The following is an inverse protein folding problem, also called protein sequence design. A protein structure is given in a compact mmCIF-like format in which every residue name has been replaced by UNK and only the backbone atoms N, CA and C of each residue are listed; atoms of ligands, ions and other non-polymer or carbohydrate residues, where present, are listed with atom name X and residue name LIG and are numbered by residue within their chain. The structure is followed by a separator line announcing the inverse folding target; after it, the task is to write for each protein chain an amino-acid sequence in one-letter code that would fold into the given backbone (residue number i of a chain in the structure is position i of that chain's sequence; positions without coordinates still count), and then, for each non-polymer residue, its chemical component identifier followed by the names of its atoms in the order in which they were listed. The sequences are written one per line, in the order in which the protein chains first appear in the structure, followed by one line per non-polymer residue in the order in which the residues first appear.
data_IF_105276940259
#
_entry.id   IF_105276940259
#
_cell.length_a   1.000
_cell.length_b   1.000
_cell.length_c   1.000
_cell.angle_alpha   90.00
_cell.angle_beta   90.00
_cell.angle_gamma   90.00
#
_symmetry.space_group_name_H-M   'P 1'
#
loop_
_entity.id
_entity.type
_entity.pdbx_description
1 polymer ?
#
# COMPACT_ATOMS: atom_id res chain seq x y z
N UNK A 1 -13.77 22.84 11.33
CA UNK A 1 -14.44 23.27 9.94
C UNK A 1 -16.20 23.39 10.57
N UNK A 2 -16.83 24.00 9.71
CA UNK A 2 -18.44 24.76 10.82
C UNK A 2 -19.28 23.47 10.95
N UNK A 3 -18.98 22.13 10.24
CA UNK A 3 -19.42 20.90 10.86
C UNK A 3 -18.98 19.96 11.92
N UNK A 4 -17.90 20.49 12.55
CA UNK A 4 -16.94 19.72 13.54
C UNK A 4 -16.13 19.11 12.81
N UNK A 5 -15.80 18.97 11.54
CA UNK A 5 -14.45 18.13 11.50
C UNK A 5 -13.35 19.14 11.12
N UNK A 6 -12.16 18.17 12.34
CA UNK A 6 -11.13 19.15 12.36
C UNK A 6 -9.72 18.65 11.28
N UNK A 7 -9.15 19.58 10.70
CA UNK A 7 -8.21 19.17 9.66
C UNK A 7 -7.48 20.46 9.76
N UNK A 8 -6.34 20.16 8.61
CA UNK A 8 -4.95 21.03 8.13
C UNK A 8 -5.91 21.73 6.66
N UNK A 9 -6.20 22.82 6.79
CA UNK A 9 -6.80 23.13 5.30
C UNK A 9 -5.60 23.75 4.29
N UNK A 10 -5.90 23.12 3.04
CA UNK A 10 -4.95 23.35 2.19
C UNK A 10 -5.92 24.27 1.13
N UNK A 11 -5.47 25.25 0.75
CA UNK A 11 -5.88 26.25 -0.37
C UNK A 11 -5.38 25.90 -1.75
N UNK A 12 -6.94 25.11 -2.66
CA UNK A 12 -6.61 24.77 -3.83
C UNK A 12 -7.09 26.03 -5.29
N UNK A 13 -6.10 26.57 -5.49
CA UNK A 13 -6.72 27.48 -6.88
C UNK A 13 -6.98 26.55 -8.21
N UNK A 14 -8.15 26.53 -8.32
CA UNK A 14 -8.82 25.48 -9.34
C UNK A 14 -9.58 26.30 -10.13
N UNK A 15 -9.24 27.85 -9.90
CA UNK A 15 -9.94 28.73 -10.73
C UNK A 15 -8.96 28.75 -12.45
N UNK A 16 -7.81 28.19 -12.47
CA UNK A 16 -7.17 28.28 -13.93
C UNK A 16 -6.55 26.53 -13.99
N UNK A 17 -6.85 25.24 -15.29
CA UNK A 17 -6.02 24.63 -14.98
C UNK A 17 -4.57 25.04 -15.02
N UNK A 18 -4.07 24.22 -13.64
CA UNK A 18 -2.38 24.62 -13.32
C UNK A 18 -1.96 22.80 -13.84
N UNK A 19 -1.48 22.70 -14.67
CA UNK A 19 -0.91 21.38 -15.15
C UNK A 19 0.32 20.89 -14.63
N UNK A 20 0.04 20.42 -13.22
CA UNK A 20 1.82 20.70 -12.35
C UNK A 20 2.35 19.57 -12.92
N UNK A 21 1.97 18.94 -13.90
CA UNK A 21 2.65 17.82 -14.94
C UNK A 21 3.03 18.27 -16.24
N UNK A 22 3.24 19.50 -16.46
CA UNK A 22 3.54 20.37 -17.60
C UNK A 22 4.83 21.15 -17.58
N UNK A 23 4.76 21.38 -16.08
CA UNK A 23 6.17 21.96 -15.38
C UNK A 23 6.99 21.26 -14.84
N UNK A 24 7.45 20.46 -15.59
CA UNK A 24 8.95 19.83 -15.79
C UNK A 24 10.50 20.82 -14.86
N UNK A 25 9.92 22.04 -14.41
CA UNK A 25 10.53 22.92 -14.01
C UNK A 25 9.37 23.58 -12.73
N UNK A 26 8.46 22.73 -12.16
CA UNK A 26 7.79 23.38 -11.42
C UNK A 26 8.68 23.17 -10.01
N UNK A 27 9.61 24.51 -9.57
CA UNK A 27 10.31 24.63 -7.90
C UNK A 27 9.17 24.16 -6.88
N UNK A 28 9.09 23.03 -6.44
CA UNK A 28 7.69 22.98 -5.30
C UNK A 28 8.02 23.68 -4.64
N UNK A 29 8.84 24.88 -4.37
CA UNK A 29 8.23 26.30 -3.54
C UNK A 29 7.75 27.25 -4.01
N UNK A 30 7.66 27.05 -5.09
CA UNK A 30 6.78 27.74 -6.13
C UNK A 30 5.06 27.57 -6.09
N UNK A 31 5.37 25.59 -5.93
CA UNK A 31 3.60 25.06 -5.69
C UNK A 31 3.07 25.50 -4.17
N UNK A 32 3.99 25.45 -3.52
CA UNK A 32 3.87 25.81 -1.13
C UNK A 32 4.98 26.94 -1.49
N UNK A 33 4.80 28.09 -1.55
CA UNK A 33 5.77 29.21 -1.26
C UNK A 33 5.71 29.27 0.22
N UNK A 34 4.92 28.72 0.90
CA UNK A 34 5.00 29.07 2.60
C UNK A 34 5.08 27.69 3.27
N UNK A 35 6.14 27.22 2.56
CA UNK A 35 6.40 25.61 3.07
C UNK A 35 7.66 26.34 3.94
N UNK A 36 8.28 25.63 5.01
CA UNK A 36 8.70 26.08 5.84
C UNK A 36 10.34 25.80 5.38
N UNK A 37 10.52 25.04 4.62
CA UNK A 37 11.56 24.04 3.93
C UNK A 37 11.05 23.25 2.56
N UNK A 38 11.88 22.79 1.72
CA UNK A 38 11.67 22.08 0.36
C UNK A 38 11.31 20.57 0.77
N UNK A 39 11.63 20.40 1.63
CA UNK A 39 11.09 19.07 1.90
C UNK A 39 10.22 18.75 2.51
N UNK A 40 10.06 19.57 3.62
CA UNK A 40 8.67 19.71 3.93
C UNK A 40 7.09 20.20 2.44
N UNK A 41 7.57 20.36 1.54
CA UNK A 41 6.73 20.96 0.24
C UNK A 41 6.60 19.30 -0.41
N UNK A 42 7.62 18.99 -0.58
CA UNK A 42 7.66 17.65 -1.06
C UNK A 42 6.63 16.80 -0.41
N UNK A 43 7.02 16.05 0.71
CA UNK A 43 6.13 14.87 1.74
C UNK A 43 4.51 15.62 1.38
N UNK A 44 4.69 17.29 1.94
CA UNK A 44 3.03 17.92 1.54
C UNK A 44 2.40 17.19 0.83
N UNK A 45 3.17 17.67 -0.67
CA UNK A 45 2.40 16.97 -2.09
C UNK A 45 2.58 15.80 -2.38
N UNK A 46 3.57 14.80 -1.87
CA UNK A 46 3.35 13.65 -2.08
C UNK A 46 1.99 12.96 -0.91
N UNK A 47 1.91 13.68 -0.10
CA UNK A 47 0.33 13.20 1.00
C UNK A 47 -1.11 13.30 0.10
N UNK A 48 -0.60 14.66 -0.60
CA UNK A 48 -2.16 14.88 -1.59
C UNK A 48 -1.81 13.76 -2.69
N UNK A 49 -0.74 13.18 -3.42
CA UNK A 49 -0.77 13.17 -4.45
C UNK A 49 -1.29 11.35 -4.13
N UNK A 50 -0.85 10.85 -2.65
CA UNK A 50 -1.26 9.45 -2.83
C UNK A 50 -2.68 9.81 -1.84
N UNK A 51 -3.29 10.40 -1.99
CA UNK A 51 -4.77 10.63 -1.05
C UNK A 51 -5.87 10.31 -2.37
N UNK A 52 -6.76 9.33 -1.16
CA UNK A 52 -7.89 8.90 -1.95
C UNK A 52 -7.48 7.32 -2.47
N UNK A 53 -8.95 6.83 -3.24
CA UNK A 53 -8.82 5.89 -4.19
C UNK A 53 -7.99 4.55 -3.52
N UNK A 54 -7.93 4.45 -2.20
CA UNK A 54 -7.82 3.10 -0.94
C UNK A 54 -7.77 1.63 -1.60
N UNK A 55 -9.35 1.79 -1.71
CA UNK A 55 -10.05 0.70 -2.11
C UNK A 55 -9.73 0.22 -3.90
N UNK A 56 -10.00 0.91 -4.72
CA UNK A 56 -10.02 0.33 -6.12
C UNK A 56 -8.22 -0.20 -6.19
N UNK A 57 -7.51 0.59 -5.23
CA UNK A 57 -5.53 -0.15 -5.64
C UNK A 57 -5.52 -1.10 -4.70
N UNK A 58 -6.17 -0.98 -3.27
CA UNK A 58 -6.03 -2.41 -2.29
C UNK A 58 -6.53 -3.65 -3.11
N UNK A 59 -7.66 -3.51 -4.05
CA UNK A 59 -8.57 -4.44 -4.73
C UNK A 59 -7.93 -4.86 -6.28
N UNK A 60 -7.23 -3.75 -6.67
CA UNK A 60 -6.05 -4.48 -7.74
C UNK A 60 -5.22 -5.48 -7.19
N UNK A 61 -4.38 -5.05 -6.12
CA UNK A 61 -2.71 -5.66 -5.42
C UNK A 61 -3.82 -6.93 -5.33
N UNK A 62 -4.58 -7.38 -4.73
CA UNK A 62 -5.65 -8.50 -4.18
C UNK A 62 -6.20 -9.15 -5.42
N UNK A 63 -6.70 -8.87 -6.35
CA UNK A 63 -7.02 -9.60 -7.46
C UNK A 63 -5.44 -9.67 -8.36
N UNK A 64 -4.68 -9.22 -8.57
CA UNK A 64 -3.43 -9.53 -8.89
C UNK A 64 -2.35 -10.50 -8.47
N UNK A 65 -2.48 -10.49 -6.77
CA UNK A 65 -1.62 -11.75 -6.07
C UNK A 65 -3.01 -12.59 -6.02
N UNK A 66 -4.27 -13.24 -6.15
CA UNK A 66 -4.83 -14.01 -6.74
C UNK A 66 -5.09 -14.87 -7.80
N UNK A 67 -5.17 -14.13 -8.86
CA UNK A 67 -4.35 -14.43 -10.42
C UNK A 67 -3.29 -15.19 -10.48
N UNK A 68 -2.21 -14.22 -10.46
CA UNK A 68 -0.63 -15.06 -10.77
C UNK A 68 -0.12 -15.84 -9.44
N UNK A 69 -0.78 -15.99 -8.33
CA UNK A 69 -0.41 -16.87 -7.35
C UNK A 69 -1.06 -17.98 -6.56
N UNK A 70 -2.29 -17.71 -7.00
CA UNK A 70 -3.55 -18.79 -6.31
C UNK A 70 -4.29 -19.34 -7.52
N UNK A 71 -4.67 -18.89 -8.79
CA UNK A 71 -5.24 -19.43 -9.41
C UNK A 71 -4.78 -19.74 -10.69
N UNK A 72 -3.60 -19.22 -11.29
CA UNK A 72 -2.74 -19.98 -12.39
C UNK A 72 -2.64 -21.12 -12.19
N UNK A 73 -3.47 -22.28 -12.85
CA UNK A 73 -3.23 -23.58 -13.52
C UNK A 73 -1.81 -24.48 -13.75
N UNK A 74 -1.08 -24.29 -12.74
CA UNK A 74 0.02 -25.19 -12.50
C UNK A 74 -1.42 -26.61 -12.42
N UNK A 75 -2.15 -27.04 -13.34
CA UNK A 75 -2.67 -28.47 -12.99
C UNK A 75 -1.51 -29.45 -12.68
N UNK A 76 -1.83 -30.31 -12.06
CA UNK A 76 -1.17 -31.48 -11.45
C UNK A 76 -0.28 -32.08 -12.81
N UNK A 77 -0.43 -31.55 -14.35
CA UNK A 77 0.61 -31.72 -15.64
C UNK A 77 1.64 -30.38 -15.83
N UNK A 78 1.13 -29.53 -15.23
CA UNK A 78 1.94 -28.45 -15.10
C UNK A 78 3.44 -28.59 -14.50
N UNK A 79 4.40 -28.62 -15.66
CA UNK A 79 5.79 -28.68 -15.27
C UNK A 79 6.38 -27.19 -14.28
N UNK A 80 5.18 -26.30 -14.30
CA UNK A 80 5.84 -24.96 -13.45
C UNK A 80 5.68 -24.84 -12.07
N UNK A 81 6.68 -24.35 -11.48
CA UNK A 81 6.42 -24.55 -10.31
C UNK A 81 5.30 -23.32 -9.60
N UNK A 82 4.62 -23.58 -8.16
CA UNK A 82 3.67 -22.55 -8.19
C UNK A 82 4.50 -21.95 -6.87
N UNK A 83 4.23 -20.77 -7.17
CA UNK A 83 4.72 -19.69 -6.13
C UNK A 83 3.83 -19.07 -5.39
N UNK A 84 3.34 -18.82 -4.40
CA UNK A 84 2.91 -19.00 -2.99
C UNK A 84 3.55 -17.71 -2.20
N UNK A 85 2.77 -16.95 -1.47
CA UNK A 85 2.56 -16.01 -0.09
C UNK A 85 3.52 -16.63 1.10
N UNK A 86 4.68 -16.63 1.53
CA UNK A 86 4.91 -16.64 3.18
C UNK A 86 5.34 -15.82 4.10
N UNK A 87 4.57 -16.26 4.69
CA UNK A 87 5.33 -15.06 5.94
C UNK A 87 6.34 -15.69 6.78
N UNK A 88 7.95 -15.64 6.67
CA UNK A 88 8.95 -16.24 7.28
C UNK A 88 8.94 -17.51 7.03
N UNK A 89 8.96 -19.09 7.85
CA UNK A 89 8.25 -20.05 7.35
C UNK A 89 6.79 -20.26 7.05
N UNK A 90 5.60 -19.72 7.28
CA UNK A 90 4.45 -19.88 7.92
C UNK A 90 3.67 -19.35 6.10
N UNK A 91 3.11 -20.16 5.66
CA UNK A 91 2.31 -19.98 4.82
C UNK A 91 1.68 -19.06 4.35
N UNK A 92 1.09 -18.69 3.77
CA UNK A 92 -0.23 -17.63 3.66
C UNK A 92 -1.56 -18.36 3.35
N UNK A 93 -2.76 -18.48 4.19
CA UNK A 93 -3.46 -19.56 4.36
C UNK A 93 -5.10 -18.81 4.33
N UNK A 94 -4.88 -17.02 4.19
CA UNK A 94 -5.68 -16.28 3.90
C UNK A 94 -5.80 -14.82 3.88
N UNK A 95 -6.26 -13.56 2.73
CA UNK A 95 -5.67 -12.71 2.42
C UNK A 95 -6.89 -11.86 2.13
N UNK A 96 -7.29 -11.08 1.94
CA UNK A 96 -8.38 -10.01 1.52
C UNK A 96 -8.12 -8.74 2.33
N UNK A 97 -9.25 -7.86 1.93
CA UNK A 97 -9.08 -6.57 2.11
C UNK A 97 -10.00 -6.47 3.86
N UNK A 98 -9.79 -5.87 4.53
CA UNK A 98 -10.57 -5.22 5.68
C UNK A 98 -10.53 -3.33 5.80
N UNK A 99 -11.76 -3.52 6.65
CA UNK A 99 -12.48 -2.11 6.83
C UNK A 99 -12.55 -1.66 7.93
N UNK A 100 -11.80 -0.50 8.41
CA UNK A 100 -12.37 -0.14 9.61
C UNK A 100 -12.18 1.44 10.02
N UNK A 101 -11.63 2.01 10.95
CA UNK A 101 -10.83 3.13 11.54
C UNK A 101 -9.56 3.14 11.56
N UNK A 102 -8.80 4.42 11.36
CA UNK A 102 -7.17 4.97 11.62
C UNK A 102 -7.50 5.44 12.82
N UNK A 103 -6.09 5.67 13.51
CA UNK A 103 -6.27 6.54 14.71
C UNK A 103 -5.45 7.73 14.29
N UNK A 104 -5.90 8.58 14.12
CA UNK A 104 -5.82 10.03 13.24
C UNK A 104 -5.88 11.22 14.05
N UNK A 105 -4.86 12.33 14.20
CA UNK A 105 -5.32 13.43 14.96
C UNK A 105 -5.35 14.39 13.92
N UNK A 106 -6.35 15.46 14.34
CA UNK A 106 -6.94 16.57 13.65
C UNK A 106 -5.91 17.34 12.80
N UNK A 107 -4.66 17.24 13.05
CA UNK A 107 -3.39 17.95 12.17
C UNK A 107 -2.97 17.33 11.07
N UNK A 108 -3.39 15.90 11.45
CA UNK A 108 -3.03 14.90 10.17
C UNK A 108 -4.05 14.59 8.82
N UNK A 109 -5.12 15.22 9.74
CA UNK A 109 -5.88 15.22 8.32
C UNK A 109 -6.43 15.94 7.50
N UNK A 110 -6.67 16.28 5.97
CA UNK A 110 -6.50 17.01 5.27
C UNK A 110 -7.77 17.42 4.97
N UNK A 111 -7.97 18.72 4.51
CA UNK A 111 -9.34 19.41 3.91
C UNK A 111 -8.89 20.28 3.01
N UNK A 112 -9.58 20.39 1.73
CA UNK A 112 -9.69 20.97 0.59
C UNK A 112 -10.41 22.04 0.50
N UNK A 113 -9.99 23.45 0.32
CA UNK A 113 -11.06 24.86 -0.19
C UNK A 113 -11.00 24.63 -1.38
N UNK A 114 -11.67 24.75 -2.31
CA UNK A 114 -11.68 25.57 -3.79
C UNK A 114 -11.62 26.82 -3.59
N UNK A 115 -10.63 27.53 -4.80
CA UNK A 115 -10.91 28.79 -4.96
C UNK A 115 -12.32 29.36 -5.81
N UNK A 116 -12.35 28.28 -7.02
CA UNK A 116 -13.50 28.47 -8.08
C UNK A 116 -15.20 28.29 -7.28
N UNK A 117 -14.94 28.20 -6.19
CA UNK A 117 -16.65 28.13 -6.01
C UNK A 117 -16.73 28.57 -4.36
N UNK A 118 -15.62 28.13 -3.79
CA UNK A 118 -15.53 28.46 -1.87
C UNK A 118 -15.79 27.27 -1.65
N UNK A 119 -15.59 26.05 -2.03
CA UNK A 119 -16.24 24.89 -0.94
C UNK A 119 -15.18 24.30 -0.39
N UNK A 120 -15.41 23.48 0.48
CA UNK A 120 -14.78 22.98 1.29
C UNK A 120 -14.96 21.61 0.68
N UNK A 121 -13.91 20.51 0.93
CA UNK A 121 -13.87 18.74 0.10
C UNK A 121 -12.59 18.47 1.67
N UNK A 122 -13.47 17.25 2.36
CA UNK A 122 -12.78 16.21 2.86
C UNK A 122 -11.67 15.75 2.15
N UNK A 123 -10.93 15.80 3.09
CA UNK A 123 -9.63 14.46 2.69
C UNK A 123 -10.12 13.06 2.69
N UNK A 124 -8.75 12.57 2.77
CA UNK A 124 -9.65 10.94 3.19
C UNK A 124 -9.81 10.61 4.83
N UNK A 125 -11.28 10.19 4.69
CA UNK A 125 -11.55 9.85 6.01
C UNK A 125 -10.70 9.00 7.02
N UNK A 126 -9.99 8.72 7.86
CA UNK A 126 -9.63 8.11 8.55
C UNK A 126 -10.87 7.14 9.29
N UNK A 127 -12.48 7.86 9.36
CA UNK A 127 -13.18 6.18 9.54
C UNK A 127 -13.55 5.54 8.91
N UNK A 128 -13.27 5.63 7.49
CA UNK A 128 -13.41 4.90 6.04
C UNK A 128 -12.17 4.27 5.68
N UNK A 129 -11.48 3.74 6.36
CA UNK A 129 -9.79 3.23 6.13
C UNK A 129 -10.10 2.03 5.89
N UNK A 130 -9.05 1.50 4.30
CA UNK A 130 -8.90 0.49 4.34
C UNK A 130 -7.55 -0.59 3.88
N UNK A 131 -7.51 -1.71 4.30
CA UNK A 131 -5.90 -2.28 4.63
C UNK A 131 -6.04 -3.67 4.07
N UNK A 132 -4.55 -4.12 3.53
CA UNK A 132 -4.74 -5.46 3.11
C UNK A 132 -4.53 -6.49 4.46
N UNK A 133 -4.87 -7.28 4.46
CA UNK A 133 -4.54 -8.43 5.72
C UNK A 133 -4.46 -9.53 5.12
N UNK A 134 -3.15 -10.59 5.64
CA UNK A 134 -2.55 -11.64 5.59
C UNK A 134 -3.00 -12.55 6.78
N UNK A 135 -3.52 -13.72 6.50
CA UNK A 135 -3.50 -14.81 7.73
C UNK A 135 -2.80 -16.15 7.78
N UNK A 136 -1.25 -16.53 8.46
CA UNK A 136 -0.94 -17.23 8.24
C UNK A 136 -1.55 -18.77 8.50
N UNK A 137 -1.03 -19.61 8.20
CA UNK A 137 -1.37 -21.30 8.56
C UNK A 137 -1.01 -21.46 9.69
N UNK A 138 -0.57 -20.87 10.57
CA UNK A 138 -0.63 -20.66 12.05
C UNK A 138 -1.66 -19.75 12.80
N UNK A 139 -2.30 -19.45 12.48
CA UNK A 139 -2.88 -18.21 12.32
C UNK A 139 -2.47 -16.99 13.19
N UNK A 140 -1.27 -16.48 12.47
CA UNK A 140 -0.55 -15.07 12.53
C UNK A 140 -1.43 -14.27 11.46
N UNK A 141 -2.16 -12.95 11.72
CA UNK A 141 -2.68 -12.04 11.26
C UNK A 141 -1.04 -10.90 11.01
N UNK A 142 -1.35 -10.94 9.93
CA UNK A 142 -0.78 -9.62 9.29
C UNK A 142 -1.46 -8.01 8.76
N UNK A 143 -0.80 -7.10 8.69
CA UNK A 143 -1.71 -5.97 8.01
C UNK A 143 -0.30 -5.06 7.11
N UNK A 144 -0.90 -4.68 6.14
CA UNK A 144 -0.46 -4.13 4.88
C UNK A 144 -1.17 -2.32 4.83
N UNK A 145 -1.08 -1.79 4.85
CA UNK A 145 -1.28 -0.87 5.20
C UNK A 145 -0.65 0.56 3.89
N UNK A 146 -1.16 0.64 2.71
CA UNK A 146 -0.16 1.74 1.75
C UNK A 146 -0.76 2.89 1.64
N UNK A 147 -1.64 3.04 3.09
CA UNK A 147 -2.29 4.71 3.12
C UNK A 147 -2.13 5.80 4.08
N UNK A 148 -1.70 5.19 5.20
CA UNK A 148 -1.20 5.51 6.37
C UNK A 148 -0.29 7.12 6.16
N UNK A 149 -0.11 7.23 5.02
CA UNK A 149 1.13 8.28 4.29
C UNK A 149 0.31 9.48 4.43
N UNK A 150 -0.83 9.25 4.14
CA UNK A 150 -2.15 10.21 3.79
C UNK A 150 -1.93 10.88 5.38
N UNK A 151 -2.05 10.29 6.17
CA UNK A 151 -2.71 10.74 7.76
C UNK A 151 -1.00 10.98 8.29
N UNK A 152 0.39 11.50 8.06
CA UNK A 152 1.34 11.70 7.77
C UNK A 152 2.33 10.55 8.60
N UNK A 153 1.61 9.29 8.87
CA UNK A 153 2.71 8.12 9.17
C UNK A 153 3.39 7.70 8.33
N UNK A 154 5.37 8.15 8.68
CA UNK A 154 5.51 8.15 7.43
C UNK A 154 6.73 7.07 7.41
N UNK A 155 5.64 5.61 7.32
CA UNK A 155 6.57 4.68 6.79
C UNK A 155 6.91 4.51 5.95
N UNK A 156 7.81 4.33 5.14
CA UNK A 156 8.29 3.71 3.67
C UNK A 156 8.66 2.76 3.48
N UNK A 157 9.03 2.11 2.48
CA UNK A 157 9.92 1.40 2.02
C UNK A 157 11.01 1.50 1.07
N UNK A 158 12.02 1.17 0.63
CA UNK A 158 13.04 1.31 -0.56
C UNK A 158 12.51 0.45 -1.54
N UNK A 159 12.10 1.20 -2.60
CA UNK A 159 12.51 0.56 -3.73
C UNK A 159 13.21 -0.07 -4.36
N UNK A 160 14.66 -0.03 -4.05
CA UNK A 160 15.84 -0.44 -4.50
C UNK A 160 16.22 -2.29 -4.55
N UNK A 161 16.50 -2.65 -5.87
CA UNK A 161 16.01 -4.02 -5.33
C UNK A 161 14.80 -4.88 -6.26
N UNK A 162 13.57 -3.74 -5.73
CA UNK A 162 12.71 -4.39 -6.35
C UNK A 162 11.76 -4.14 -7.77
N UNK A 163 12.38 -2.87 -8.39
CA UNK A 163 12.09 -2.11 -9.41
C UNK A 163 13.55 -1.80 -10.23
N UNK A 164 13.46 -2.44 -10.72
CA UNK A 164 15.28 -2.45 -11.50
C UNK A 164 14.58 -1.33 -13.33
N UNK A 165 14.34 -0.28 -12.95
CA UNK A 165 13.66 0.31 -14.24
C UNK A 165 14.67 2.12 -13.68
N UNK A 166 15.80 2.01 -14.24
CA UNK A 166 16.70 3.13 -14.07
C UNK A 166 16.26 4.40 -13.82
N UNK A 167 15.57 4.51 -14.55
CA UNK A 167 14.17 5.68 -15.31
C UNK A 167 13.41 6.49 -13.68
N UNK A 168 13.16 5.00 -13.20
CA UNK A 168 12.07 5.63 -11.82
C UNK A 168 12.77 5.57 -10.68
N UNK A 169 13.55 4.99 -10.61
CA UNK A 169 14.92 4.82 -9.51
C UNK A 169 15.33 6.46 -8.85
N UNK A 170 15.30 7.05 -10.12
CA UNK A 170 15.92 8.49 -9.60
C UNK A 170 14.63 9.33 -9.11
N UNK A 171 13.67 9.36 -9.79
CA UNK A 171 11.97 9.87 -9.33
C UNK A 171 11.82 9.34 -8.05
N UNK A 172 11.63 7.90 -7.86
CA UNK A 172 10.86 7.06 -6.59
C UNK A 172 12.03 6.30 -6.05
N UNK A 173 12.19 6.69 -5.07
CA UNK A 173 13.41 6.14 -4.24
C UNK A 173 12.81 5.50 -3.40
N UNK A 174 11.39 5.83 -2.68
CA UNK A 174 10.61 5.14 -1.57
C UNK A 174 9.59 5.23 -2.01
N UNK A 175 8.84 4.46 -1.34
CA UNK A 175 7.33 4.37 -1.26
C UNK A 175 6.62 4.48 0.06
N UNK A 176 5.40 4.69 0.48
CA UNK A 176 4.33 4.55 1.63
C UNK A 176 3.82 3.07 2.00
N UNK A 177 4.59 2.45 2.82
CA UNK A 177 4.00 1.10 3.12
C UNK A 177 4.00 0.98 4.95
N UNK A 178 3.34 1.03 5.52
CA UNK A 178 3.40 0.24 7.03
C UNK A 178 2.70 -1.25 7.18
N UNK A 179 3.62 -1.75 7.73
CA UNK A 179 3.96 -3.14 7.54
C UNK A 179 3.58 -3.75 9.39
N UNK A 180 2.02 -4.01 9.39
CA UNK A 180 2.17 -4.70 10.76
C UNK A 180 2.16 -5.90 11.51
N UNK A 181 3.58 -5.78 11.49
CA UNK A 181 2.98 -8.05 12.28
C UNK A 181 3.31 -7.96 13.37
N UNK A 182 2.86 -9.53 14.44
CA UNK A 182 3.19 -9.55 15.21
C UNK A 182 4.06 -8.60 16.41
N UNK A 183 5.31 -8.23 16.32
CA UNK A 183 6.64 -7.40 16.89
C UNK A 183 5.83 -5.95 17.23
N UNK A 184 5.35 -5.66 16.01
CA UNK A 184 5.31 -4.05 15.51
C UNK A 184 3.83 -4.03 16.73
N UNK A 185 2.65 -4.90 16.55
CA UNK A 185 1.27 -5.03 17.27
C UNK A 185 1.76 -4.72 18.48
N UNK A 186 2.47 -6.04 18.89
CA UNK A 186 2.96 -5.87 20.57
C UNK A 186 3.68 -4.43 21.07
N UNK A 187 4.38 -3.96 20.22
CA UNK A 187 5.31 -2.97 21.26
C UNK A 187 4.37 -1.35 20.40
N UNK A 188 3.49 -1.15 19.67
CA UNK A 188 2.98 -0.01 19.28
C UNK A 188 1.58 -0.01 19.97
N UNK A 189 1.11 1.26 19.96
CA UNK A 189 -0.49 1.34 20.19
C UNK A 189 -1.21 1.03 18.98
N UNK A 190 -2.59 0.32 19.27
CA UNK A 190 -3.25 0.08 17.99
C UNK A 190 -3.85 0.99 17.35
N UNK A 191 -3.50 1.06 15.93
CA UNK A 191 -3.47 2.40 15.03
C UNK A 191 -4.66 2.18 14.05
N UNK A 192 -5.30 0.79 14.06
CA UNK A 192 -6.29 0.54 13.31
C UNK A 192 -7.74 -0.38 14.22
N UNK A 193 -9.03 -0.23 14.22
CA UNK A 193 -10.12 -0.56 14.49
C UNK A 193 -10.78 -1.34 13.49
N UNK A 194 -10.69 -2.42 12.95
CA UNK A 194 -11.21 -3.49 12.14
C UNK A 194 -12.76 -3.17 12.26
N UNK A 195 -13.94 -3.06 11.09
CA UNK A 195 -15.26 -3.28 11.70
C UNK A 195 -15.81 -4.70 10.70
N UNK A 196 -14.80 -4.87 9.72
CA UNK A 196 -15.09 -5.68 8.17
C UNK A 196 -13.42 -6.40 8.23
N UNK A 197 -13.70 -7.80 7.72
CA UNK A 197 -12.97 -8.14 6.57
C UNK A 197 -13.10 -8.72 5.39
N UNK A 198 -13.07 -9.19 3.92
CA UNK A 198 -13.55 -10.02 3.13
C UNK A 198 -12.48 -10.25 2.61
N UNK A 199 -12.42 -12.32 2.26
CA UNK A 199 -11.04 -12.68 1.74
C UNK A 199 -11.52 -12.60 0.56
N UNK A 200 -10.37 -12.25 -0.48
CA UNK A 200 -10.46 -12.59 -1.56
C UNK A 200 -9.80 -13.65 -2.08
N UNK A 201 -9.07 -14.84 -1.44
CA UNK A 201 -8.84 -15.69 -1.25
C UNK A 201 -9.81 -16.84 -1.46
N UNK A 202 -10.81 -16.76 -0.83
CA UNK A 202 -12.06 -17.52 -0.39
C UNK A 202 -13.42 -17.07 -0.92
N UNK A 203 -12.89 -16.09 -2.10
CA UNK A 203 -14.43 -15.48 -2.91
C UNK A 203 -14.19 -15.86 -3.91
N UNK A 204 -14.98 -16.78 -4.47
CA UNK A 204 -15.31 -17.90 -5.32
C UNK A 204 -15.65 -17.12 -6.69
N UNK A 205 -16.51 -16.30 -6.67
CA UNK A 205 -16.86 -14.83 -7.99
C UNK A 205 -16.00 -14.36 -8.16
N UNK A 206 -14.76 -14.07 -7.16
CA UNK A 206 -13.45 -13.45 -7.91
C UNK A 206 -12.52 -14.36 -8.86
N UNK A 207 -12.71 -15.62 -7.87
CA UNK A 207 -12.19 -16.64 -8.74
C UNK A 207 -12.42 -16.67 -10.29
N UNK A 208 -14.04 -16.91 -10.30
CA UNK A 208 -14.58 -16.71 -11.47
C UNK A 208 -14.06 -15.62 -12.28
N UNK A 209 -14.22 -14.37 -11.65
CA UNK A 209 -14.12 -13.53 -12.68
C UNK A 209 -12.33 -13.35 -13.22
N UNK A 210 -11.58 -13.70 -12.46
CA UNK A 210 -10.00 -13.48 -12.87
C UNK A 210 -9.42 -14.74 -13.49
N UNK A 211 -10.52 -15.60 -13.78
CA UNK A 211 -9.88 -17.31 -14.77
C UNK A 211 -9.49 -16.35 -15.85
N UNK A 212 -10.48 -15.70 -16.44
CA UNK A 212 -10.68 -15.16 -17.38
C UNK A 212 -9.83 -13.52 -18.01
N UNK A 213 -8.98 -12.64 -17.21
CA UNK A 213 -8.40 -11.88 -17.36
C UNK A 213 -7.14 -12.37 -17.76
N UNK A 214 -7.12 -12.70 -19.00
CA UNK A 214 -5.95 -12.70 -19.75
C UNK A 214 -5.37 -11.30 -20.59
N UNK A 215 -3.99 -11.10 -20.69
CA UNK A 215 -3.57 -10.02 -21.74
C UNK A 215 -3.94 -8.71 -21.20
N UNK A 216 -4.45 -8.33 -20.03
CA UNK A 216 -4.51 -6.68 -19.76
C UNK A 216 -5.67 -6.09 -19.69
N UNK A 217 -6.83 -7.05 -19.83
CA UNK A 217 -8.25 -6.89 -19.95
C UNK A 217 -9.33 -7.46 -18.90
N UNK A 218 -10.20 -6.82 -17.85
CA UNK A 218 -11.16 -7.49 -17.42
C UNK A 218 -12.23 -7.06 -18.27
N UNK A 219 -13.04 -8.43 -18.58
CA UNK A 219 -14.09 -8.32 -19.71
C UNK A 219 -15.39 -8.21 -18.54
N UNK A 220 -16.25 -7.27 -19.87
CA UNK A 220 -17.30 -6.47 -18.92
C UNK A 220 -18.31 -7.89 -18.15
N UNK A 221 -18.61 -9.33 -18.64
CA UNK A 221 -18.59 -10.38 -17.36
C UNK A 221 -17.93 -10.34 -16.16
N UNK A 222 -17.05 -10.03 -16.07
CA UNK A 222 -16.22 -10.28 -14.95
C UNK A 222 -16.53 -8.86 -14.01
N UNK A 223 -16.59 -7.58 -14.55
CA UNK A 223 -16.82 -6.38 -13.79
C UNK A 223 -17.62 -6.40 -12.43
N UNK A 224 -19.06 -7.27 -12.82
CA UNK A 224 -19.96 -7.44 -11.94
C UNK A 224 -19.37 -7.97 -10.42
N UNK A 225 -18.51 -9.49 -10.23
CA UNK A 225 -18.19 -9.89 -9.10
C UNK A 225 -17.10 -8.63 -8.34
N UNK A 226 -16.46 -7.81 -9.49
CA UNK A 226 -15.73 -7.08 -8.85
C UNK A 226 -16.41 -5.68 -7.93
N UNK A 227 -17.06 -5.28 -8.80
CA UNK A 227 -17.59 -4.23 -8.25
C UNK A 227 -18.50 -4.36 -6.94
N UNK A 228 -18.87 -5.83 -7.12
CA UNK A 228 -20.11 -6.37 -5.65
C UNK A 228 -19.66 -6.45 -5.06
N UNK A 229 -18.31 -6.69 -4.82
CA UNK A 229 -16.70 -6.67 -4.10
C UNK A 229 -16.62 -5.59 -2.85
N UNK A 230 -16.20 -4.70 -3.98
CA UNK A 230 -15.97 -3.30 -3.80
C UNK A 230 -17.31 -2.46 -3.01
N UNK A 231 -17.85 -2.65 -3.44
CA UNK A 231 -19.19 -2.08 -2.65
C UNK A 231 -19.98 -3.01 -1.55
N UNK A 232 -19.59 -4.10 -1.29
CA UNK A 232 -19.59 -4.23 -0.28
C UNK A 232 -18.87 -4.32 0.91
N UNK A 233 -17.78 -3.89 0.90
CA UNK A 233 -16.66 -3.13 1.55
C UNK A 233 -17.23 -1.74 1.78
N UNK A 234 -17.19 -1.07 0.69
CA UNK A 234 -17.54 0.37 1.03
C UNK A 234 -18.59 0.74 1.78
N UNK A 235 -19.35 -0.22 1.75
CA UNK A 235 -20.96 0.23 2.09
C UNK A 235 -21.97 1.04 1.51
N UNK A 236 -21.36 1.35 0.09
CA UNK A 236 -21.64 1.77 -0.55
C UNK A 236 -21.93 1.66 -2.22
N UNK A 237 -22.46 2.53 -3.10
CA UNK A 237 -22.19 2.40 -4.28
C UNK A 237 -20.87 2.57 -4.93
N UNK A 238 -20.29 2.23 -5.52
CA UNK A 238 -18.59 2.64 -5.90
C UNK A 238 -18.80 3.52 -7.02
N UNK A 239 -17.94 4.62 -7.45
CA UNK A 239 -18.30 5.53 -8.87
C UNK A 239 -17.48 5.31 -9.56
N UNK A 240 -17.59 5.93 -11.11
CA UNK A 240 -17.46 5.27 -12.04
C UNK A 240 -16.19 5.70 -12.13
N UNK A 241 -15.47 6.19 -10.99
CA UNK A 241 -14.00 6.67 -11.29
C UNK A 241 -12.85 5.69 -10.32
N UNK A 242 -13.32 4.86 -9.13
CA UNK A 242 -13.04 3.88 -8.37
C UNK A 242 -13.25 2.70 -9.22
N UNK A 243 -14.29 2.41 -10.30
CA UNK A 243 -14.79 1.20 -11.07
C UNK A 243 -13.45 1.18 -12.19
N UNK A 244 -13.20 2.13 -12.85
CA UNK A 244 -12.08 2.53 -14.16
C UNK A 244 -10.95 2.28 -13.57
N UNK A 245 -10.83 3.11 -12.34
CA UNK A 245 -9.44 3.19 -11.60
C UNK A 245 -9.18 1.12 -11.46
N UNK A 246 -9.83 0.69 -10.58
CA UNK A 246 -9.75 -0.55 -10.00
C UNK A 246 -9.57 -1.52 -11.10
N UNK A 247 -9.89 -1.61 -12.63
CA UNK A 247 -9.87 -1.83 -13.70
C UNK A 247 -8.38 -1.94 -14.28
N UNK A 248 -8.49 -0.54 -14.86
CA UNK A 248 -7.12 -0.43 -15.48
C UNK A 248 -6.14 -0.79 -14.15
N UNK A 249 -5.82 -0.66 -13.12
CA UNK A 249 -5.04 -0.98 -12.12
C UNK A 249 -4.70 -2.20 -11.94
N UNK A 250 -6.06 -3.50 -12.10
CA UNK A 250 -5.91 -5.34 -11.71
C UNK A 250 -4.99 -5.37 -13.00
N UNK A 251 -5.60 -5.03 -14.72
CA UNK A 251 -4.75 -4.82 -15.79
C UNK A 251 -2.96 -5.05 -15.85
N UNK A 252 -2.87 -3.99 -15.05
CA UNK A 252 -1.26 -3.29 -14.86
C UNK A 252 -0.76 -4.19 -14.03
N UNK A 253 -2.15 -4.59 -12.48
CA UNK A 253 -0.77 -5.17 -11.68
C UNK A 253 -0.62 -6.67 -11.84
N UNK A 254 -1.42 -7.51 -12.35
CA UNK A 254 -1.53 -8.28 -13.51
C UNK A 254 -0.17 -8.91 -13.91
N UNK A 255 0.08 -8.02 -14.58
CA UNK A 255 0.79 -8.19 -15.21
C UNK A 255 2.22 -7.78 -15.09
N UNK A 256 2.86 -6.94 -14.33
CA UNK A 256 3.47 -6.58 -13.56
C UNK A 256 4.01 -7.82 -12.41
N UNK A 257 3.50 -8.63 -12.09
CA UNK A 257 3.44 -9.68 -10.91
C UNK A 257 3.85 -11.08 -12.05
N UNK A 258 3.22 -10.63 -12.93
CA UNK A 258 3.10 -12.41 -13.74
C UNK A 258 4.82 -12.12 -14.25
N UNK A 259 4.66 -10.88 -15.11
CA UNK A 259 6.47 -10.95 -15.41
C UNK A 259 7.37 -11.43 -14.31
N UNK A 260 7.16 -10.39 -13.65
CA UNK A 260 7.70 -11.01 -11.61
C UNK A 260 8.17 -12.03 -11.74
N UNK A 261 6.81 -13.04 -12.08
CA UNK A 261 7.34 -14.75 -11.56
C UNK A 261 8.10 -15.17 -12.52
N UNK A 262 7.65 -15.11 -13.50
CA UNK A 262 7.97 -15.49 -14.73
C UNK A 262 9.58 -15.85 -15.19
N UNK A 263 10.09 -14.47 -14.87
CA UNK A 263 11.52 -13.72 -15.05
C UNK A 263 12.43 -14.04 -13.33
N UNK A 264 11.41 -14.82 -12.34
CA UNK A 264 11.76 -14.58 -11.04
C UNK A 264 12.76 -13.64 -10.65
N UNK A 265 12.05 -12.42 -11.23
CA UNK A 265 12.78 -10.87 -10.29
C UNK A 265 12.64 -10.99 -8.99
N UNK A 266 11.71 -11.72 -8.28
CA UNK A 266 11.55 -11.64 -6.70
C UNK A 266 12.78 -12.51 -6.09
N UNK A 267 13.50 -13.40 -6.86
CA UNK A 267 14.73 -13.73 -5.74
C UNK A 267 15.94 -12.99 -5.87
N UNK A 268 15.96 -11.59 -6.27
CA UNK A 268 17.08 -10.83 -6.41
C UNK A 268 16.61 -9.96 -5.16
N UNK A 269 15.08 -9.56 -5.05
CA UNK A 269 14.67 -8.29 -3.95
C UNK A 269 15.32 -9.39 -2.28
N UNK A 270 16.03 -7.89 -2.29
CA UNK A 270 16.29 -7.85 -0.48
C UNK A 270 15.93 -8.72 0.47
N UNK A 271 16.11 -9.59 1.27
CA UNK A 271 15.68 -10.84 2.14
C UNK A 271 15.13 -9.76 3.55
N UNK A 272 15.46 -8.58 3.34
CA UNK A 272 14.50 -7.76 4.40
C UNK A 272 14.19 -5.57 3.50
N UNK A 273 13.18 -5.55 3.68
CA UNK A 273 13.01 -4.17 2.75
C UNK A 273 13.75 -3.26 3.67
N UNK A 274 14.77 -2.31 2.97
CA UNK A 274 14.55 -1.30 3.78
C UNK A 274 14.15 -0.54 4.21
N UNK A 275 14.00 0.14 5.16
CA UNK A 275 12.45 1.09 5.54
C UNK A 275 13.17 2.44 5.87
N UNK A 276 12.27 3.06 5.39
CA UNK A 276 12.85 4.63 5.91
C UNK A 276 11.62 5.55 6.70
N UNK A 277 11.85 6.36 7.44
CA UNK A 277 11.07 7.61 8.25
C UNK A 277 11.39 8.55 6.89
N UNK A 278 10.19 9.10 6.41
CA UNK A 278 10.37 10.38 6.16
C UNK A 278 9.51 11.38 7.10
N UNK A 279 10.88 11.83 7.99
CA UNK A 279 10.15 12.67 9.08
C UNK A 279 10.35 14.15 8.54
N UNK A 280 9.55 15.11 8.96
CA UNK A 280 9.68 16.89 8.86
C UNK A 280 10.70 17.20 9.14
N UNK A 281 11.45 18.20 8.88
CA UNK A 281 13.10 18.96 9.15
C UNK A 281 12.92 18.90 10.59
N UNK A 282 14.23 18.65 11.16
CA UNK A 282 14.64 18.86 12.50
C UNK A 282 13.75 18.11 13.20
N UNK A 283 13.14 17.10 13.21
CA UNK A 283 12.48 15.69 13.62
C UNK A 283 13.35 14.58 14.18
N UNK A 284 13.75 14.62 13.60
CA UNK A 284 15.09 13.43 13.60
C UNK A 284 16.39 13.99 14.20
N UNK A 285 16.83 13.11 15.16
CA UNK A 285 17.69 13.04 15.75
C UNK A 285 19.48 12.49 14.74
N UNK A 286 19.79 12.84 13.97
CA UNK A 286 21.01 12.94 13.26
C UNK A 286 21.50 11.25 13.62
N UNK A 287 21.51 11.21 14.83
CA UNK A 287 22.03 9.46 15.74
C UNK A 287 20.76 8.71 15.51
N UNK A 288 19.77 8.78 15.62
CA UNK A 288 18.96 7.90 15.39
C UNK A 288 18.52 7.49 13.87
N UNK A 289 18.77 8.49 13.16
CA UNK A 289 18.57 8.25 11.77
C UNK A 289 19.89 7.33 11.40
N UNK A 290 21.03 7.14 12.20
CA UNK A 290 22.19 6.65 11.59
C UNK A 290 21.25 5.10 12.37
N UNK A 291 20.97 5.07 13.06
CA UNK A 291 20.88 3.66 13.71
C UNK A 291 19.35 3.12 13.26
N UNK A 292 18.48 3.67 12.29
CA UNK A 292 17.33 3.06 11.60
C UNK A 292 18.49 2.24 10.28
N UNK A 293 18.69 3.08 10.19
CA UNK A 293 20.07 2.22 8.27
C UNK A 293 21.08 1.09 9.08
N UNK A 294 20.80 0.90 10.52
CA UNK A 294 22.06 -0.38 10.95
C UNK A 294 21.40 -1.54 10.07
N UNK A 295 21.81 -2.45 9.91
CA UNK A 295 21.24 -3.85 9.41
C UNK A 295 21.01 -4.57 11.08
N UNK A 296 20.32 -5.33 10.50
CA UNK A 296 19.78 -6.26 11.82
C UNK A 296 20.82 -6.70 12.51
N UNK A 297 20.84 -6.39 13.97
CA UNK A 297 22.13 -7.00 14.66
C UNK A 297 21.87 -8.41 14.41
N UNK A 298 22.99 -9.25 13.77
CA UNK A 298 22.73 -10.89 13.36
C UNK A 298 22.69 -11.54 14.74
N UNK A 299 21.73 -12.43 14.42
CA UNK A 299 21.28 -13.10 15.31
C UNK A 299 22.43 -14.25 16.01
N UNK A 300 23.25 -13.96 17.01
CA UNK A 300 24.49 -14.83 17.38
C UNK A 300 23.54 -16.35 17.57
N UNK A 301 23.61 -17.40 16.35
CA UNK A 301 23.38 -18.62 16.91
C UNK A 301 24.11 -19.34 17.82
N UNK A 302 23.30 -19.14 18.81
CA UNK A 302 23.93 -20.26 20.13
C UNK A 302 23.99 -21.50 19.25
N UNK A 303 25.27 -21.87 19.42
CA UNK A 303 25.98 -23.29 18.75
C UNK A 303 25.00 -23.83 20.28
N UNK A 304 24.21 -24.86 19.78
CA UNK A 304 23.78 -26.13 20.33
C UNK A 304 24.91 -26.47 20.59
N UNK A 305 25.53 -26.97 22.39
CA UNK A 305 26.03 -28.19 22.51
C UNK A 305 25.73 -29.28 22.44
N UNK A 306 26.02 -30.14 21.50
CA UNK A 306 25.95 -31.11 20.87
C UNK A 306 26.32 -32.20 22.58
N UNK A 307 26.01 -32.49 23.43
CA UNK A 307 26.74 -33.14 24.19
C UNK A 307 26.58 -34.70 23.74
N UNK A 308 27.66 -35.18 23.25
CA UNK A 308 28.33 -36.44 22.59
C UNK A 308 28.38 -37.29 24.13
N UNK A 309 27.53 -38.20 24.51
CA UNK A 309 27.74 -39.17 25.33
C UNK A 309 28.40 -39.91 24.87
N UNK A 310 29.61 -40.11 24.65
CA UNK A 310 30.35 -41.91 24.48
C UNK A 310 30.62 -42.68 25.66
N UNK A 311 29.68 -43.66 25.34
CA UNK A 311 30.46 -45.16 25.70
C UNK A 311 29.44 -45.37 27.22
#
# INVERSE_FOLDING_TARGET
MPDGWEAKLVMVDDRSPCDIYKAGDANIMQWFEKAYSEAGAIKFCQRIIHEGYVLPILTSIALAVLAEMYTTTSGAQSKQRRVRLKYRSSPIADFGIAKGSAVVTGEDKLAYYRMSDGSITHGQDPDDHYWLYFTTIRGEDLILDLSMFTFNMCSMVHLKGYVDIPEIQHIIAVVPAYFQERVVRINTPPLHKERMRISVLRNNALHDAIVHTHHRTIYPEDEAPIISFMEKLAGRKVTAAEKKLAFALTADHCEALGETLKERRWTKYPAAPLLAIDSDPGEMDPEAIARFNMKEPKVKKKKSKTNTVSV
#
